data_IF_667854937305
#
_entry.id   IF_667854937305
#
_cell.length_a   1.000
_cell.length_b   1.000
_cell.length_c   1.000
_cell.angle_alpha   90.00
_cell.angle_beta   90.00
_cell.angle_gamma   90.00
#
_symmetry.space_group_name_H-M   'P 1'
#
loop_
_entity.id
_entity.type
_entity.pdbx_description
1 polymer ?
#
# COMPACT_ATOMS: atom_id res chain seq x y z
N UNK A 1 2.04 4.20 16.44
CA UNK A 1 1.63 4.50 15.37
C UNK A 1 2.48 3.77 14.42
N UNK A 2 1.87 2.83 13.49
CA UNK A 2 2.59 1.85 12.55
C UNK A 2 3.04 3.03 11.70
N UNK A 3 4.00 2.91 11.03
CA UNK A 3 4.82 4.01 9.95
C UNK A 3 5.21 2.59 8.64
N UNK A 4 4.46 2.44 7.64
CA UNK A 4 5.37 1.99 6.71
C UNK A 4 5.82 2.55 5.38
N UNK A 5 6.75 1.67 4.59
CA UNK A 5 7.50 2.08 3.61
C UNK A 5 7.13 2.65 2.70
N UNK A 6 7.00 3.04 1.34
CA UNK A 6 5.89 2.96 0.48
C UNK A 6 6.34 1.72 -0.38
N UNK A 7 7.08 0.82 -0.06
CA UNK A 7 6.78 -0.32 -1.02
C UNK A 7 5.95 -1.05 -0.16
N UNK A 8 5.89 -1.12 0.87
CA UNK A 8 5.03 -1.78 1.74
C UNK A 8 3.51 -1.62 1.69
N UNK A 9 3.38 -0.13 1.26
CA UNK A 9 2.31 0.73 0.95
C UNK A 9 1.60 0.01 -0.25
N UNK A 10 1.78 -0.04 -1.81
CA UNK A 10 2.30 -0.75 -2.61
C UNK A 10 1.79 -1.70 -2.94
N UNK A 11 2.28 -2.80 -1.76
CA UNK A 11 2.00 -4.28 -1.63
C UNK A 11 0.60 -4.24 -1.23
N UNK A 12 0.32 -3.58 0.00
CA UNK A 12 -0.61 -3.86 0.74
C UNK A 12 -2.00 -3.17 -0.33
N UNK A 13 -1.73 -2.05 -0.73
CA UNK A 13 -2.95 -1.35 -2.12
C UNK A 13 -3.34 -2.90 -3.43
N UNK A 14 -2.29 -3.89 -3.39
CA UNK A 14 -2.46 -4.28 -4.60
C UNK A 14 -3.38 -5.53 -4.00
N UNK A 15 -3.01 -5.99 -2.93
CA UNK A 15 -3.75 -7.09 -2.12
C UNK A 15 -5.26 -6.56 -1.82
N UNK A 16 -5.46 -5.56 -1.67
CA UNK A 16 -6.71 -4.94 -0.91
C UNK A 16 -7.59 -4.98 -2.48
N UNK A 17 -6.85 -4.47 -3.22
CA UNK A 17 -7.82 -4.52 -4.67
C UNK A 17 -8.47 -5.95 -5.04
N UNK A 18 -7.79 -6.93 -4.50
CA UNK A 18 -8.53 -8.43 -4.08
C UNK A 18 -10.03 -8.72 -3.30
N UNK A 19 -9.98 -7.83 -2.81
CA UNK A 19 -11.50 -7.95 -1.98
C UNK A 19 -12.55 -8.01 -2.64
N UNK A 20 -12.67 -7.25 -3.53
CA UNK A 20 -13.95 -7.41 -4.42
C UNK A 20 -14.34 -8.92 -4.78
N UNK A 21 -13.10 -9.32 -5.61
CA UNK A 21 -13.23 -10.96 -6.34
C UNK A 21 -13.63 -11.75 -4.99
N UNK A 22 -12.95 -11.50 -4.06
CA UNK A 22 -13.30 -12.77 -2.75
C UNK A 22 -15.15 -12.54 -2.42
N UNK A 23 -15.54 -10.75 -2.59
CA UNK A 23 -16.76 -10.97 -2.74
C UNK A 23 -17.91 -11.90 -3.83
N UNK A 24 -16.83 -11.53 -4.84
CA UNK A 24 -17.87 -12.26 -5.69
C UNK A 24 -17.76 -13.79 -5.75
N UNK A 25 -16.86 -14.30 -4.93
CA UNK A 25 -16.57 -15.43 -4.69
C UNK A 25 -17.81 -16.08 -3.66
N UNK A 26 -18.24 -14.87 -2.87
CA UNK A 26 -19.01 -15.53 -1.53
C UNK A 26 -20.67 -15.36 -2.20
N UNK A 27 -21.00 -14.53 -2.86
CA UNK A 27 -22.55 -14.23 -3.79
C UNK A 27 -22.38 -14.94 -4.05
N UNK A 28 -21.52 -15.34 -5.61
CA UNK A 28 -21.21 -16.75 -6.32
C UNK A 28 -21.33 -18.12 -5.76
N UNK A 29 -21.74 -18.18 -3.76
CA UNK A 29 -21.56 -19.43 -2.85
C UNK A 29 -20.56 -19.87 -3.67
N UNK A 30 -19.22 -19.94 -4.35
CA UNK A 30 -18.10 -20.45 -4.45
C UNK A 30 -17.77 -21.57 -3.51
N UNK A 31 -17.32 -22.75 -3.89
CA UNK A 31 -17.00 -23.76 -3.14
C UNK A 31 -15.47 -22.97 -2.80
N UNK A 32 -14.80 -22.25 -3.37
CA UNK A 32 -13.26 -22.01 -2.89
C UNK A 32 -12.97 -20.52 -2.66
N UNK A 33 -14.40 -20.17 -1.60
CA UNK A 33 -14.18 -18.96 -1.37
C UNK A 33 -13.63 -18.57 0.07
N UNK A 34 -13.66 -20.09 1.14
CA UNK A 34 -12.73 -19.90 2.32
C UNK A 34 -11.72 -20.68 2.16
N UNK A 35 -10.90 -21.07 1.06
CA UNK A 35 -9.64 -21.19 0.64
C UNK A 35 -8.77 -20.01 0.36
N UNK A 36 -9.95 -18.88 -0.81
CA UNK A 36 -9.14 -17.74 -1.33
C UNK A 36 -9.28 -16.79 0.02
N UNK A 37 -10.06 -16.76 0.80
CA UNK A 37 -9.26 -15.80 1.87
C UNK A 37 -8.46 -16.42 3.40
N UNK A 38 -8.12 -17.58 3.25
CA UNK A 38 -7.27 -18.14 4.21
C UNK A 38 -5.94 -17.44 2.95
N UNK A 39 -5.54 -18.20 1.89
CA UNK A 39 -4.73 -17.29 1.00
C UNK A 39 -4.33 -15.91 0.83
N UNK A 40 -5.16 -14.49 0.74
CA UNK A 40 -5.52 -13.91 0.93
C UNK A 40 -4.96 -13.22 2.03
N UNK A 41 -5.36 -13.65 3.32
CA UNK A 41 -4.73 -13.66 5.15
C UNK A 41 -3.32 -13.54 4.63
N UNK A 42 -3.13 -14.93 4.33
CA UNK A 42 -1.67 -15.07 4.11
C UNK A 42 -0.82 -14.31 3.36
N UNK A 43 -1.09 -13.81 2.29
CA UNK A 43 -0.41 -12.80 1.61
C UNK A 43 -0.56 -11.61 2.05
N UNK A 44 -1.41 -10.95 3.19
CA UNK A 44 -1.03 -9.47 3.91
C UNK A 44 -0.06 -9.81 5.29
N UNK A 45 -0.23 -11.20 5.83
CA UNK A 45 0.46 -11.52 6.94
C UNK A 45 2.04 -11.97 6.27
N UNK A 46 2.20 -11.95 5.11
CA UNK A 46 3.68 -11.79 4.35
C UNK A 46 3.98 -10.70 4.51
N UNK A 47 3.73 -10.27 3.84
CA UNK A 47 4.04 -7.87 3.40
C UNK A 47 4.14 -7.66 4.95
N UNK A 48 3.00 -7.93 6.14
CA UNK A 48 3.68 -6.90 7.53
C UNK A 48 4.77 -7.72 7.74
N UNK A 49 5.14 -9.21 7.61
CA UNK A 49 6.18 -10.19 8.10
C UNK A 49 7.73 -9.68 7.66
N UNK A 50 7.27 -9.62 6.47
CA UNK A 50 8.79 -8.71 5.83
C UNK A 50 8.83 -7.34 5.95
N UNK A 51 7.93 -6.61 7.07
CA UNK A 51 8.17 -4.84 6.88
C UNK A 51 8.41 -5.07 8.68
N UNK A 52 8.20 -6.32 8.90
CA UNK A 52 8.73 -6.49 10.67
C UNK A 52 7.50 -5.87 11.11
N UNK A 53 6.46 -5.61 11.25
CA UNK A 53 5.52 -5.78 11.45
C UNK A 53 4.70 -6.67 12.41
N UNK A 54 4.40 -5.96 14.36
CA UNK A 54 3.43 -7.29 14.45
C UNK A 54 1.96 -6.88 14.28
N UNK A 55 1.69 -6.22 13.13
CA UNK A 55 0.45 -6.66 12.76
C UNK A 55 0.13 -8.26 11.70
N UNK A 56 0.99 -8.46 11.19
CA UNK A 56 1.34 -9.84 10.66
C UNK A 56 0.80 -11.11 11.73
N UNK A 57 0.95 -10.68 13.38
CA UNK A 57 0.38 -12.12 13.90
C UNK A 57 -1.65 -11.64 14.52
N UNK A 58 -1.43 -10.36 14.20
CA UNK A 58 -3.41 -10.12 14.21
C UNK A 58 -4.09 -11.09 12.62
N UNK A 59 -3.18 -10.96 11.47
CA UNK A 59 -3.60 -11.52 10.32
C UNK A 59 -3.97 -12.97 10.21
N UNK A 60 -2.67 -13.31 10.80
CA UNK A 60 -2.08 -15.10 11.78
C UNK A 60 -3.50 -15.47 12.23
N UNK A 61 -4.09 -14.27 13.12
CA UNK A 61 -5.61 -15.15 14.60
C UNK A 61 -6.55 -15.00 13.17
N UNK A 62 -6.50 -14.03 12.13
CA UNK A 62 -7.90 -14.27 11.60
C UNK A 62 -7.83 -15.42 10.76
N UNK A 63 -6.72 -16.13 10.17
CA UNK A 63 -7.03 -16.83 9.63
C UNK A 63 -6.89 -18.07 10.23
N UNK A 64 -6.07 -18.22 11.79
CA UNK A 64 -6.55 -19.28 12.95
C UNK A 64 -8.01 -19.23 12.90
N UNK A 65 -8.81 -18.05 13.21
CA UNK A 65 -10.22 -18.82 13.09
C UNK A 65 -10.67 -19.29 12.08
N UNK A 66 -10.24 -19.18 10.97
CA UNK A 66 -11.28 -19.68 10.11
C UNK A 66 -10.86 -21.47 10.16
N UNK A 67 -9.71 -21.94 10.33
CA UNK A 67 -8.81 -22.72 10.26
C UNK A 67 -9.43 -23.89 11.66
N UNK A 68 -9.95 -23.76 12.73
CA UNK A 68 -10.75 -23.79 13.95
C UNK A 68 -12.07 -23.90 13.66
N UNK A 69 -12.53 -22.94 12.63
CA UNK A 69 -13.96 -23.12 12.46
C UNK A 69 -14.24 -24.52 11.46
N UNK A 70 -13.29 -24.85 10.82
CA UNK A 70 -12.87 -25.86 9.56
C UNK A 70 -12.76 -27.16 10.57
N UNK A 71 -12.26 -26.71 11.83
CA UNK A 71 -11.84 -28.34 12.39
C UNK A 71 -12.22 -28.39 13.45
N UNK A 72 -13.98 -27.80 13.60
CA UNK A 72 -14.94 -27.97 14.71
C UNK A 72 -14.46 -27.97 15.85
N UNK A 73 -13.38 -26.77 16.34
CA UNK A 73 -12.81 -26.44 17.41
C UNK A 73 -13.57 -25.08 18.35
N UNK A 74 -14.24 -24.36 16.88
CA UNK A 74 -15.23 -23.00 17.51
C UNK A 74 -16.38 -23.90 16.99
N UNK A 75 -17.35 -23.94 18.27
CA UNK A 75 -18.52 -24.91 17.95
C UNK A 75 -19.59 -23.72 17.68
N UNK A 76 -20.59 -24.43 16.99
CA UNK A 76 -21.70 -23.39 16.06
C UNK A 76 -22.63 -23.40 17.09
N UNK A 77 -22.62 -22.08 18.08
CA UNK A 77 -23.81 -22.22 19.45
C UNK A 77 -25.21 -21.57 18.83
N UNK A 78 -25.70 -22.26 17.88
CA UNK A 78 -26.58 -21.72 17.06
C UNK A 78 -27.76 -22.37 17.64
N UNK A 79 -28.60 -22.03 18.52
CA UNK A 79 -29.62 -22.21 19.30
C UNK A 79 -31.18 -22.28 18.62
N UNK A 80 -30.95 -21.48 17.23
CA UNK A 80 -32.16 -21.52 16.57
C UNK A 80 -32.33 -22.77 15.21
N UNK A 81 -31.36 -23.31 14.87
CA UNK A 81 -31.61 -24.24 13.92
C UNK A 81 -30.32 -24.64 13.40
N UNK A 82 -30.08 -25.58 12.64
CA UNK A 82 -28.58 -26.11 12.06
C UNK A 82 -28.07 -25.41 10.92
N UNK A 83 -27.41 -24.83 11.31
CA UNK A 83 -26.59 -24.46 10.42
C UNK A 83 -25.22 -25.26 9.95
N UNK A 84 -25.54 -25.43 8.57
CA UNK A 84 -24.08 -26.61 8.02
C UNK A 84 -23.21 -25.77 7.90
N UNK A 85 -22.06 -26.98 8.20
CA UNK A 85 -20.36 -26.63 8.94
C UNK A 85 -19.60 -25.03 7.39
N UNK A 86 -19.97 -25.51 5.88
CA UNK A 86 -19.78 -25.06 4.96
C UNK A 86 -20.80 -23.53 5.29
N UNK A 87 -21.65 -22.99 5.83
CA UNK A 87 -22.23 -21.77 6.22
C UNK A 87 -21.54 -21.14 6.93
N UNK A 88 -20.92 -21.57 8.25
CA UNK A 88 -20.64 -21.62 9.01
C UNK A 88 -18.87 -21.19 8.95
N UNK A 89 -18.52 -22.25 8.55
CA UNK A 89 -17.19 -21.23 7.84
C UNK A 89 -17.31 -19.99 7.00
N UNK A 90 -18.30 -19.99 5.80
CA UNK A 90 -17.99 -18.89 5.13
C UNK A 90 -18.34 -17.62 6.05
N UNK A 91 -19.68 -17.67 6.80
CA UNK A 91 -19.47 -16.78 7.70
C UNK A 91 -18.27 -16.10 8.62
N UNK A 92 -17.29 -17.26 9.29
CA UNK A 92 -15.60 -16.59 9.61
C UNK A 92 -15.17 -16.14 8.76
N UNK A 93 -14.99 -16.38 7.15
CA UNK A 93 -14.63 -15.91 6.47
C UNK A 93 -14.98 -14.59 5.97
N UNK A 94 -15.95 -14.18 6.12
CA UNK A 94 -16.47 -12.79 5.92
C UNK A 94 -16.07 -12.42 7.16
N UNK A 95 -16.42 -12.78 8.32
CA UNK A 95 -16.28 -11.89 9.31
C UNK A 95 -14.45 -11.16 9.70
N UNK A 96 -13.61 -12.77 9.16
CA UNK A 96 -12.25 -12.40 9.55
C UNK A 96 -12.07 -11.31 7.52
N UNK A 97 -12.69 -10.95 6.68
CA UNK A 97 -12.35 -10.55 5.29
C UNK A 97 -12.95 -8.91 6.03
N UNK A 98 -14.07 -8.72 6.89
CA UNK A 98 -14.53 -7.38 7.95
C UNK A 98 -13.31 -7.10 8.66
N UNK A 99 -13.07 -7.65 9.60
CA UNK A 99 -11.76 -7.26 10.22
C UNK A 99 -10.76 -6.65 9.66
N UNK A 100 -10.26 -7.71 8.96
CA UNK A 100 -8.69 -7.41 8.10
C UNK A 100 -9.16 -6.00 7.05
N UNK A 101 -10.65 -5.71 6.99
CA UNK A 101 -10.36 -4.52 5.94
C UNK A 101 -10.47 -2.93 7.13
N UNK A 102 -10.74 -3.12 8.16
CA UNK A 102 -11.14 -2.39 9.36
C UNK A 102 -9.27 -2.11 10.04
N UNK A 103 -8.89 -2.95 9.75
CA UNK A 103 -7.28 -2.87 9.88
C UNK A 103 -6.37 -2.46 9.23
N UNK A 104 -6.70 -2.85 8.24
CA UNK A 104 -6.16 -2.45 6.63
C UNK A 104 -6.14 -0.70 6.49
N UNK A 105 -7.95 -0.49 6.33
CA UNK A 105 -8.00 0.96 5.81
C UNK A 105 -7.79 2.24 6.63
N UNK A 106 -7.08 2.15 7.68
CA UNK A 106 -6.83 3.72 8.54
C UNK A 106 -5.58 3.16 7.67
N UNK A 107 -4.28 2.20 7.63
CA UNK A 107 -2.98 2.50 7.70
C UNK A 107 -3.25 3.00 6.10
N UNK A 108 -4.06 2.13 4.77
CA UNK A 108 -4.01 2.78 3.81
C UNK A 108 -4.11 4.50 3.59
N UNK A 109 -5.33 4.66 4.15
CA UNK A 109 -5.68 5.98 4.12
C UNK A 109 -4.50 6.94 4.08
N UNK A 110 -3.77 6.43 5.51
CA UNK A 110 -3.27 7.58 6.19
C UNK A 110 -1.73 7.57 5.34
N UNK A 111 -1.17 6.64 4.43
CA UNK A 111 0.17 6.42 3.81
C UNK A 111 -0.32 7.36 2.98
N UNK A 112 -1.47 6.99 1.98
CA UNK A 112 -2.39 7.36 0.72
C UNK A 112 -1.79 9.30 0.85
N UNK A 113 -2.61 9.49 1.66
CA UNK A 113 -2.34 11.23 2.33
C UNK A 113 -0.48 11.26 1.92
N UNK A 114 0.32 10.69 2.91
CA UNK A 114 1.23 11.06 3.38
C UNK A 114 2.48 11.09 2.05
N UNK A 115 2.61 10.25 1.37
CA UNK A 115 2.50 9.52 0.11
C UNK A 115 2.47 10.71 -1.27
N UNK A 116 1.25 11.35 -1.28
CA UNK A 116 0.70 12.10 -1.77
C UNK A 116 1.06 13.54 -1.73
N UNK A 117 1.23 13.62 -0.48
CA UNK A 117 1.75 15.27 -0.14
C UNK A 117 3.33 15.11 -0.26
N UNK A 118 3.87 13.89 -0.36
CA UNK A 118 5.58 13.47 -0.70
C UNK A 118 5.98 14.19 -2.38
N UNK A 119 4.91 13.25 -3.13
CA UNK A 119 4.81 13.49 -4.45
C UNK A 119 4.34 15.06 -5.16
N UNK A 120 3.80 15.54 -4.49
CA UNK A 120 3.34 17.08 -4.47
C UNK A 120 4.40 18.09 -4.47
N UNK A 121 5.46 17.71 -3.35
CA UNK A 121 6.42 18.18 -3.17
C UNK A 121 7.31 18.44 -3.61
N UNK A 122 7.80 17.27 -4.43
CA UNK A 122 8.52 16.64 -5.18
C UNK A 122 8.32 17.17 -6.61
N UNK A 123 7.09 16.94 -6.93
CA UNK A 123 7.09 18.21 -8.07
C UNK A 123 6.82 19.62 -8.16
N UNK A 124 6.75 20.09 -6.77
CA UNK A 124 6.98 21.51 -6.71
C UNK A 124 8.42 21.65 -6.55
N UNK A 125 9.30 20.98 -6.56
CA UNK A 125 10.91 21.27 -6.52
C UNK A 125 11.18 20.91 -7.81
N UNK A 126 10.78 20.14 -8.90
CA UNK A 126 10.90 19.57 -9.91
C UNK A 126 10.54 21.22 -10.84
N UNK A 127 9.49 21.48 -10.72
CA UNK A 127 9.12 22.89 -10.93
C UNK A 127 9.86 24.13 -10.92
N UNK A 128 10.29 24.53 -9.54
CA UNK A 128 11.47 25.37 -9.45
C UNK A 128 12.60 25.30 -10.40
N UNK A 129 13.35 23.72 -9.98
CA UNK A 129 14.36 23.68 -10.85
C UNK A 129 14.11 23.55 -12.61
N UNK A 130 12.81 23.66 -13.04
CA UNK A 130 12.59 24.47 -14.14
C UNK A 130 12.65 24.80 -14.74
N UNK A 131 12.59 25.77 -14.06
CA UNK A 131 12.74 27.18 -14.15
C UNK A 131 14.51 27.79 -14.22
N UNK A 132 14.80 26.99 -14.02
CA UNK A 132 16.61 27.11 -13.55
C UNK A 132 17.35 26.36 -14.15
N UNK A 133 17.04 26.50 -15.77
CA UNK A 133 18.36 25.52 -16.56
C UNK A 133 18.58 24.10 -15.86
N UNK A 134 17.95 23.41 -14.95
CA UNK A 134 18.00 22.52 -14.57
C UNK A 134 17.72 20.80 -15.17
N UNK A 135 16.35 21.20 -15.66
CA UNK A 135 15.75 19.73 -16.57
C UNK A 135 16.62 19.16 -17.17
N UNK A 136 17.47 19.59 -18.36
CA UNK A 136 18.31 19.18 -18.96
C UNK A 136 19.40 18.22 -18.42
N UNK A 137 19.79 18.65 -17.14
CA UNK A 137 20.50 17.72 -16.47
C UNK A 137 19.72 16.61 -15.82
N UNK A 138 18.53 16.46 -15.49
CA UNK A 138 17.74 15.68 -14.68
C UNK A 138 17.78 14.32 -15.41
N UNK A 139 18.56 13.16 -14.64
CA UNK A 139 18.99 11.61 -15.28
C UNK A 139 17.44 11.05 -15.74
N UNK A 140 17.74 10.42 -16.34
CA UNK A 140 16.66 9.47 -17.33
C UNK A 140 15.91 8.60 -16.15
N UNK A 141 16.64 8.12 -14.80
CA UNK A 141 16.50 7.23 -13.80
C UNK A 141 17.37 8.13 -12.88
N UNK A 142 16.98 8.25 -11.04
CA UNK A 142 17.79 8.36 -10.19
C UNK A 142 18.19 7.13 -9.88
N UNK A 143 19.70 6.98 -9.41
CA UNK A 143 20.41 6.02 -8.54
C UNK A 143 20.35 6.71 -7.19
N UNK A 144 21.14 5.53 -6.39
CA UNK A 144 21.49 6.30 -5.19
C UNK A 144 22.18 7.47 -4.97
N UNK A 145 22.87 7.34 -6.04
CA UNK A 145 24.05 8.36 -5.83
C UNK A 145 23.51 10.11 -6.64
N UNK A 146 22.71 9.84 -7.80
CA UNK A 146 21.75 11.15 -8.61
C UNK A 146 21.24 11.67 -7.39
N UNK A 147 20.48 10.85 -6.58
CA UNK A 147 19.45 11.55 -5.51
C UNK A 147 19.84 12.28 -4.47
N UNK A 148 21.44 11.44 -3.97
CA UNK A 148 22.17 12.48 -2.74
C UNK A 148 22.65 13.92 -3.61
N UNK A 149 22.91 13.94 -4.32
CA UNK A 149 23.43 15.48 -5.13
C UNK A 149 21.78 16.50 -5.15
N UNK A 150 21.05 16.03 -5.66
CA UNK A 150 19.97 16.85 -6.14
C UNK A 150 18.88 17.26 -4.66
N UNK A 151 19.04 16.39 -4.05
CA UNK A 151 18.80 16.52 -2.26
C UNK A 151 19.84 17.56 -1.95
N UNK A 152 21.03 17.51 -1.91
CA UNK A 152 21.64 18.21 -1.77
C UNK A 152 21.86 20.43 -2.64
N UNK A 153 21.61 19.82 -3.70
CA UNK A 153 20.99 21.23 -4.18
C UNK A 153 19.66 21.96 -3.85
N UNK A 154 18.65 20.73 -3.49
CA UNK A 154 17.06 21.16 -3.08
C UNK A 154 17.42 22.27 -1.93
N UNK A 155 18.11 21.39 -0.65
CA UNK A 155 18.51 22.07 0.55
C UNK A 155 19.01 23.33 0.94
N UNK A 156 20.13 23.31 -0.31
CA UNK A 156 20.86 25.07 -0.52
C UNK A 156 20.21 25.45 -1.22
N UNK A 157 18.93 25.72 -1.63
CA UNK A 157 17.87 26.46 -2.33
C UNK A 157 16.91 27.18 -1.34
N UNK A 158 17.07 28.18 -0.96
CA UNK A 158 16.15 29.33 -0.48
C UNK A 158 14.70 28.56 -0.50
N UNK A 159 14.18 28.30 -1.05
CA UNK A 159 12.82 28.07 -1.97
C UNK A 159 12.26 26.47 -1.68
N UNK A 160 13.46 25.57 -2.20
CA UNK A 160 12.96 24.28 -1.73
C UNK A 160 13.20 23.23 -0.57
N UNK A 161 14.11 24.20 0.24
CA UNK A 161 15.06 23.72 1.20
C UNK A 161 13.81 23.37 2.42
N UNK A 162 12.82 23.63 2.65
CA UNK A 162 12.27 23.50 4.12
C UNK A 162 10.94 21.87 3.42
N UNK A 163 10.62 22.22 1.79
CA UNK A 163 9.99 20.74 1.27
C UNK A 163 10.93 19.38 1.36
N UNK A 164 12.27 19.80 1.06
CA UNK A 164 13.55 19.06 0.97
C UNK A 164 13.88 18.11 2.24
N UNK A 165 13.59 19.11 3.33
CA UNK A 165 13.82 18.35 4.94
C UNK A 165 12.39 17.85 5.57
N UNK A 166 11.37 18.13 4.62
CA UNK A 166 10.26 17.42 5.41
C UNK A 166 10.36 16.07 4.87
N UNK A 167 10.85 15.84 3.48
CA UNK A 167 10.99 14.71 3.12
C UNK A 167 11.35 14.11 3.42
N UNK A 168 13.21 14.28 3.59
CA UNK A 168 14.23 13.52 4.28
C UNK A 168 13.82 13.14 5.79
N UNK A 169 13.05 14.01 7.14
CA UNK A 169 13.02 13.92 7.91
C UNK A 169 11.64 12.67 8.06
N UNK A 170 10.90 12.72 7.20
CA UNK A 170 9.78 11.67 7.28
C UNK A 170 10.01 10.28 5.96
N UNK A 171 10.82 10.77 5.01
CA UNK A 171 10.37 9.45 4.44
C UNK A 171 11.90 8.52 3.99
N UNK A 172 11.97 7.53 4.25
CA UNK A 172 12.85 6.41 4.00
C UNK A 172 14.13 6.86 2.71
N UNK A 173 15.09 6.92 2.95
CA UNK A 173 16.13 7.37 1.39
C UNK A 173 15.92 6.61 0.26
N UNK A 174 15.17 5.52 0.63
CA UNK A 174 14.83 3.84 -0.60
C UNK A 174 13.35 4.63 -0.91
N UNK A 175 12.28 4.83 -0.17
CA UNK A 175 11.18 5.28 -0.42
C UNK A 175 10.96 6.90 -1.41
N UNK A 176 12.04 7.72 -0.74
CA UNK A 176 12.43 8.91 -1.58
C UNK A 176 12.74 8.60 -3.28
N UNK A 177 13.95 7.87 -3.83
CA UNK A 177 13.90 7.28 -4.59
C UNK A 177 13.47 6.68 -5.41
N UNK A 178 12.37 5.70 -4.95
CA UNK A 178 10.81 5.58 -5.65
C UNK A 178 9.59 6.45 -5.77
N UNK A 179 9.88 7.35 -5.02
CA UNK A 179 8.64 8.30 -5.44
C UNK A 179 9.12 9.63 -6.20
N UNK A 180 10.76 9.79 -6.29
CA UNK A 180 11.41 10.50 -7.17
C UNK A 180 11.47 10.34 -8.58
N UNK A 181 11.39 8.93 -8.72
CA UNK A 181 11.27 8.46 -10.02
C UNK A 181 9.94 8.26 -10.84
N UNK A 182 9.02 8.29 -9.92
CA UNK A 182 7.59 7.97 -10.34
C UNK A 182 7.14 9.48 -10.53
N UNK A 183 7.07 10.25 -9.87
CA UNK A 183 7.03 11.87 -10.05
C UNK A 183 8.03 11.90 -11.62
N UNK A 184 9.34 11.97 -11.83
CA UNK A 184 9.12 12.21 -12.83
C UNK A 184 8.99 11.29 -14.24
N UNK A 185 8.76 10.16 -13.94
CA UNK A 185 7.74 9.57 -14.82
C UNK A 185 6.19 10.05 -15.49
N UNK A 186 5.93 10.35 -14.38
CA UNK A 186 4.55 11.15 -14.59
C UNK A 186 4.78 12.73 -15.28
N UNK A 187 5.43 13.40 -14.99
CA UNK A 187 5.90 14.55 -15.57
C UNK A 187 6.61 14.49 -16.98
N UNK A 188 6.90 13.36 -17.44
CA UNK A 188 7.94 12.96 -18.72
C UNK A 188 6.28 12.36 -19.93
N UNK A 189 5.36 11.84 -19.25
CA UNK A 189 4.19 11.41 -19.71
C UNK A 189 3.19 12.29 -20.11
N UNK A 190 3.23 13.41 -19.17
CA UNK A 190 2.65 14.86 -19.34
C UNK A 190 3.33 15.53 -20.44
N UNK A 191 4.27 15.65 -20.17
CA UNK A 191 5.17 16.63 -21.48
C UNK A 191 5.11 15.77 -22.90
N UNK A 192 4.80 14.53 -23.19
CA UNK A 192 4.65 13.76 -23.98
C UNK A 192 3.25 14.06 -24.81
N UNK A 193 2.25 13.57 -23.92
CA UNK A 193 0.92 14.03 -24.64
C UNK A 193 0.57 15.32 -24.77
N UNK A 194 1.18 16.46 -24.48
CA UNK A 194 1.48 17.82 -24.87
C UNK A 194 2.00 17.96 -25.71
N UNK A 195 2.93 17.29 -26.32
CA UNK A 195 3.67 17.37 -27.74
C UNK A 195 2.74 17.30 -29.00
N UNK A 196 2.17 16.27 -28.71
CA UNK A 196 0.90 15.42 -29.05
C UNK A 196 -0.17 16.04 -29.65
N UNK A 197 -0.71 16.86 -29.05
CA UNK A 197 -1.58 17.63 -28.82
C UNK A 197 -1.54 19.22 -30.05
N UNK A 198 -0.42 19.43 -30.31
CA UNK A 198 -0.04 20.08 -30.50
C UNK A 198 0.20 20.36 -32.13
#
# INVERSE_FOLDING_TARGET
MLKINYRTYEKLVLVSNQVPQLVDLYEQRNGIFTESVKLWLKNVEKIFKEAKSTKASEFSTLRLMILSGERGVIKNDSSSGHISKRKFVDGLGIQALTQSQNNLQPILSRSEEEFSQYKQLIRKMFAVASDSEFIDKIPKHFTTFDISFFWKNFLSDPITSSWASRILESASYSDTIILVNEVLDELRKEQKQMMMKK
#
